data_IF_067164374350
#
_entry.id   IF_067164374350
#
_cell.length_a   1.000
_cell.length_b   1.000
_cell.length_c   1.000
_cell.angle_alpha   90.00
_cell.angle_beta   90.00
_cell.angle_gamma   90.00
#
_symmetry.space_group_name_H-M   'P 1'
#
loop_
_entity.id
_entity.type
_entity.pdbx_description
1 polymer ?
#
# COMPACT_ATOMS: atom_id res chain seq x y z
N UNK A 1 -10.20 17.29 14.17
CA UNK A 1 -9.02 17.88 13.32
C UNK A 1 -8.83 17.71 11.78
N UNK A 2 -9.11 18.61 11.12
CA UNK A 2 -9.72 18.77 9.30
C UNK A 2 -7.83 18.05 9.34
N UNK A 3 -8.03 16.85 8.20
CA UNK A 3 -7.10 15.54 7.90
C UNK A 3 -6.97 15.99 6.73
N UNK A 4 -5.50 16.08 5.67
CA UNK A 4 -5.77 15.76 4.50
C UNK A 4 -5.25 13.98 4.13
N UNK A 5 -6.21 13.75 3.31
CA UNK A 5 -6.05 12.37 3.09
C UNK A 5 -6.32 12.24 1.89
N UNK A 6 -5.94 12.97 0.47
CA UNK A 6 -5.37 13.01 -0.79
C UNK A 6 -5.01 14.34 -1.27
N UNK A 7 -4.51 14.38 -2.25
CA UNK A 7 -3.75 15.47 -3.50
C UNK A 7 -4.40 16.51 -3.09
N UNK A 8 -5.91 16.22 -3.43
CA UNK A 8 -6.37 17.41 -4.13
C UNK A 8 -7.01 18.06 -2.46
N UNK A 9 -6.82 18.01 -1.66
CA UNK A 9 -7.25 18.63 -0.49
C UNK A 9 -5.99 19.07 -0.23
N UNK A 10 -4.50 18.70 -0.32
CA UNK A 10 -3.51 19.99 -0.39
C UNK A 10 -3.59 20.49 -1.70
N UNK A 11 -3.93 20.11 -2.69
CA UNK A 11 -3.92 20.85 -3.59
C UNK A 11 -5.06 22.40 -3.80
N UNK A 12 -6.35 22.28 -3.04
CA UNK A 12 -7.22 23.51 -2.83
C UNK A 12 -6.33 24.27 -1.74
N UNK A 13 -5.58 23.96 -1.00
CA UNK A 13 -4.71 25.56 0.08
C UNK A 13 -4.21 25.95 -0.75
N UNK A 14 -3.57 25.53 -1.90
CA UNK A 14 -2.59 26.49 -2.57
C UNK A 14 -3.09 27.43 -3.38
N UNK A 15 -2.27 28.54 -3.98
CA UNK A 15 -2.73 29.35 -4.49
C UNK A 15 -2.95 29.24 -5.72
N UNK A 16 -2.62 27.90 -6.58
CA UNK A 16 -2.75 27.74 -7.74
C UNK A 16 -1.89 28.24 -8.79
N UNK A 17 -0.91 29.48 -8.44
CA UNK A 17 -0.28 30.50 -9.31
C UNK A 17 0.69 29.14 -10.36
N UNK A 18 1.32 28.00 -9.84
CA UNK A 18 2.42 27.19 -10.91
C UNK A 18 3.43 28.17 -10.72
N UNK A 19 3.75 29.21 -9.40
CA UNK A 19 4.97 30.35 -9.73
C UNK A 19 6.37 29.14 -9.68
N UNK A 20 6.15 28.26 -9.12
CA UNK A 20 7.31 27.33 -9.16
C UNK A 20 8.18 27.86 -8.17
N UNK A 21 8.44 28.67 -7.82
CA UNK A 21 9.19 29.30 -6.53
C UNK A 21 9.78 28.40 -5.22
N UNK A 22 8.94 27.13 -5.11
CA UNK A 22 9.24 25.89 -4.56
C UNK A 22 9.85 24.90 -4.91
N UNK A 23 10.32 25.18 -6.34
CA UNK A 23 11.11 24.37 -7.29
C UNK A 23 10.20 22.65 -7.82
N UNK A 24 8.63 22.88 -7.91
CA UNK A 24 8.19 22.16 -8.40
C UNK A 24 7.38 22.71 -9.48
N UNK A 25 7.41 21.99 -10.87
CA UNK A 25 6.67 22.14 -12.43
C UNK A 25 5.65 22.95 -11.82
N UNK A 26 4.50 22.09 -10.92
CA UNK A 26 3.30 22.91 -10.78
C UNK A 26 2.48 22.74 -9.84
N UNK A 27 1.71 23.46 -8.85
CA UNK A 27 0.97 23.25 -7.51
C UNK A 27 0.53 21.92 -7.21
N UNK A 28 0.22 21.42 -8.36
CA UNK A 28 -0.44 20.24 -8.38
C UNK A 28 0.66 18.84 -8.06
N UNK A 29 2.35 19.41 -8.77
CA UNK A 29 3.26 18.09 -8.49
C UNK A 29 3.51 18.55 -6.99
N UNK A 30 3.58 19.85 -6.49
CA UNK A 30 4.12 19.69 -5.37
C UNK A 30 2.66 19.07 -4.04
N UNK A 31 1.49 19.70 -3.93
CA UNK A 31 0.84 19.08 -3.80
C UNK A 31 0.99 17.02 -3.48
N UNK A 32 1.12 16.83 -4.90
CA UNK A 32 1.54 15.25 -4.71
C UNK A 32 2.85 14.81 -4.01
N UNK A 33 3.87 15.73 -3.95
CA UNK A 33 4.97 15.25 -3.66
C UNK A 33 4.66 15.60 -1.76
N UNK A 34 4.11 16.47 -0.87
CA UNK A 34 3.63 16.94 0.00
C UNK A 34 2.93 15.70 0.67
N UNK A 35 1.71 15.26 -0.16
CA UNK A 35 0.94 13.95 0.27
C UNK A 35 1.67 12.74 0.43
N UNK A 36 3.17 12.58 -1.23
CA UNK A 36 3.42 11.48 -0.45
C UNK A 36 4.67 11.60 0.31
N UNK A 37 4.56 12.64 1.41
CA UNK A 37 6.01 13.07 2.17
C UNK A 37 6.88 13.00 1.88
N UNK A 38 7.48 13.64 0.63
CA UNK A 38 8.32 13.43 0.21
C UNK A 38 9.06 15.09 0.04
N UNK A 39 7.83 15.93 0.34
CA UNK A 39 7.84 17.47 0.39
C UNK A 39 7.29 17.84 1.96
N UNK A 40 7.57 19.16 2.84
CA UNK A 40 6.47 19.75 3.80
C UNK A 40 5.44 20.53 3.16
N UNK A 41 4.54 20.80 3.72
CA UNK A 41 3.57 22.06 3.05
C UNK A 41 4.03 23.30 3.31
N UNK A 42 4.88 23.91 4.23
CA UNK A 42 5.70 24.81 4.41
C UNK A 42 6.43 25.18 3.27
N UNK A 43 6.96 24.43 2.67
CA UNK A 43 8.01 24.81 1.32
C UNK A 43 7.52 25.06 0.33
N UNK A 44 5.94 25.95 0.47
CA UNK A 44 5.40 26.92 -0.37
C UNK A 44 5.76 27.76 -0.08
N UNK A 45 6.56 29.07 -0.12
CA UNK A 45 6.26 30.44 0.07
C UNK A 45 5.37 30.95 -0.32
N UNK A 46 4.33 30.59 -0.42
CA UNK A 46 2.73 31.34 -0.51
C UNK A 46 1.76 30.90 0.16
N UNK A 47 2.36 29.72 0.72
CA UNK A 47 1.00 29.37 2.09
C UNK A 47 1.18 30.12 3.47
N UNK A 48 -0.25 30.35 3.34
CA UNK A 48 -0.33 31.57 4.90
C UNK A 48 0.05 30.46 6.24
N UNK A 49 0.43 31.16 7.06
CA UNK A 49 0.92 30.02 8.49
C UNK A 49 -0.23 29.98 8.94
N UNK A 50 -1.40 30.26 9.06
CA UNK A 50 -2.30 29.61 9.32
C UNK A 50 -2.89 28.43 9.12
N UNK A 51 -2.69 28.01 7.93
CA UNK A 51 -3.35 26.58 6.92
C UNK A 51 -1.26 25.72 7.57
N UNK A 52 -0.37 26.17 7.99
CA UNK A 52 0.62 25.47 8.07
C UNK A 52 0.36 24.86 9.55
N UNK A 53 -0.30 25.80 10.16
CA UNK A 53 -0.53 25.57 11.90
C UNK A 53 -1.33 24.23 12.07
N UNK A 54 -2.67 24.49 10.60
CA UNK A 54 -3.62 23.76 10.72
C UNK A 54 -3.19 22.46 10.93
N UNK A 55 -2.52 22.21 9.52
CA UNK A 55 -2.56 20.91 8.75
C UNK A 55 -1.26 20.28 8.29
N UNK A 56 0.08 21.05 9.34
CA UNK A 56 1.51 20.50 8.97
C UNK A 56 1.89 18.89 9.19
N UNK A 57 1.03 19.11 10.72
CA UNK A 57 0.99 17.48 10.84
C UNK A 57 -0.12 16.55 10.44
N UNK A 58 -1.20 16.96 10.24
CA UNK A 58 -1.80 16.32 9.69
C UNK A 58 -2.11 15.80 8.14
N UNK A 59 -1.18 15.04 7.76
CA UNK A 59 -1.12 14.55 6.23
C UNK A 59 -0.96 13.26 7.00
N UNK A 60 -1.92 11.98 6.74
CA UNK A 60 -2.00 10.72 6.62
C UNK A 60 -1.03 9.97 5.26
N UNK A 61 0.19 9.58 5.83
CA UNK A 61 0.99 9.17 4.51
C UNK A 61 -0.05 7.96 4.02
N UNK A 62 -0.25 7.93 2.10
CA UNK A 62 -1.35 7.03 1.86
C UNK A 62 -0.26 5.98 2.22
N UNK A 63 -0.56 4.56 2.69
CA UNK A 63 -0.02 3.38 2.91
C UNK A 63 0.27 2.57 1.10
N UNK A 64 1.43 2.82 1.25
CA UNK A 64 1.73 2.45 -0.09
C UNK A 64 1.44 0.88 -0.75
N UNK A 65 1.57 0.75 -1.98
CA UNK A 65 1.20 -0.21 -2.72
C UNK A 65 2.11 -1.60 -2.02
N UNK A 66 2.75 -1.48 -1.95
CA UNK A 66 3.61 -2.43 -1.07
C UNK A 66 3.45 -2.70 0.20
N UNK A 67 3.25 -1.91 1.00
CA UNK A 67 2.73 -2.04 2.29
C UNK A 67 1.03 -2.53 2.37
N UNK A 68 0.31 -2.19 1.52
CA UNK A 68 -1.30 -2.66 1.76
C UNK A 68 -1.28 -4.31 0.97
N UNK A 69 -0.15 -4.66 0.04
CA UNK A 69 0.08 -5.93 -0.43
C UNK A 69 0.93 -6.68 1.04
N UNK A 70 1.76 -6.42 1.31
CA UNK A 70 2.06 -6.62 2.65
C UNK A 70 0.85 -7.26 3.38
N UNK A 71 0.33 -6.30 4.07
CA UNK A 71 -0.96 -6.11 5.18
C UNK A 71 -1.64 -7.73 4.56
N UNK A 72 -1.89 -7.79 3.91
CA UNK A 72 -2.99 -8.27 2.72
C UNK A 72 -2.40 -9.72 3.06
N UNK A 73 -0.93 -9.97 2.52
CA UNK A 73 -0.55 -11.25 2.26
C UNK A 73 -0.06 -11.91 3.98
N UNK A 74 -0.29 -11.21 5.36
CA UNK A 74 0.00 -11.44 6.37
C UNK A 74 -1.15 -11.80 6.51
N UNK A 75 -2.20 -11.04 6.55
CA UNK A 75 -3.75 -11.68 6.82
C UNK A 75 -3.93 -12.91 6.56
N UNK A 76 -3.77 -13.43 4.99
CA UNK A 76 -3.95 -14.50 4.32
C UNK A 76 -2.88 -15.80 4.55
N UNK A 77 -1.91 -15.49 5.17
CA UNK A 77 -1.50 -16.08 5.62
C UNK A 77 -1.45 -16.47 7.89
N UNK A 78 -2.32 -15.65 7.77
CA UNK A 78 -2.59 -15.73 10.01
C UNK A 78 -3.66 -16.85 9.43
N UNK A 79 -4.82 -16.56 8.14
CA UNK A 79 -5.83 -17.65 8.23
C UNK A 79 -5.41 -18.96 7.37
N UNK A 80 -4.45 -19.22 6.20
CA UNK A 80 -3.77 -20.45 5.91
C UNK A 80 -3.80 -21.43 7.88
N UNK A 81 -3.01 -20.39 8.90
CA UNK A 81 -2.85 -21.51 9.99
C UNK A 81 -4.37 -21.83 10.73
N UNK A 82 -5.32 -20.96 10.36
CA UNK A 82 -6.51 -21.58 11.50
C UNK A 82 -7.27 -22.66 10.14
N UNK A 83 -7.10 -23.17 9.00
CA UNK A 83 -7.32 -23.44 8.36
C UNK A 83 -7.07 -25.03 8.44
N UNK A 84 -8.12 -26.17 8.00
CA UNK A 84 -7.38 -27.53 7.76
C UNK A 84 -7.28 -27.44 6.51
N UNK A 85 -6.05 -27.87 6.34
CA UNK A 85 -5.64 -27.24 4.57
C UNK A 85 -5.42 -29.10 4.60
N UNK A 86 -5.85 -29.67 4.95
CA UNK A 86 -6.23 -31.38 4.43
C UNK A 86 -7.75 -31.43 3.61
N UNK A 87 -8.43 -31.06 4.29
CA UNK A 87 -9.89 -30.68 3.66
C UNK A 87 -9.88 -29.55 2.50
N UNK A 88 -9.17 -28.91 2.78
CA UNK A 88 -9.11 -27.99 1.70
C UNK A 88 -8.58 -28.59 0.26
N UNK A 89 -7.58 -29.08 0.69
CA UNK A 89 -7.33 -29.86 -0.90
C UNK A 89 -8.28 -30.60 -1.45
N UNK A 90 -8.73 -31.69 -0.33
CA UNK A 90 -9.75 -31.95 -1.18
C UNK A 90 -11.03 -31.27 -1.97
N UNK A 91 -11.24 -30.16 -1.77
CA UNK A 91 -12.14 -29.25 -1.74
C UNK A 91 -11.98 -28.62 -3.04
N UNK A 92 -10.43 -28.45 -3.23
CA UNK A 92 -9.84 -27.51 -4.18
C UNK A 92 -8.94 -28.36 -5.37
N UNK A 93 -9.72 -29.87 -5.20
CA UNK A 93 -8.83 -30.66 -6.54
C UNK A 93 -7.72 -30.77 -6.25
N UNK A 94 -6.80 -30.21 -5.20
CA UNK A 94 -5.60 -30.42 -4.62
C UNK A 94 -5.04 -31.78 -4.05
N UNK A 95 -3.34 -31.44 -3.88
CA UNK A 95 -2.84 -32.82 -3.26
C UNK A 95 -2.48 -32.12 -1.70
N UNK A 96 -2.64 -32.79 -0.52
CA UNK A 96 -1.79 -32.54 1.07
C UNK A 96 -0.57 -33.46 0.71
N UNK A 97 0.37 -33.46 0.66
CA UNK A 97 1.79 -34.40 1.37
C UNK A 97 2.52 -33.74 2.30
N UNK A 98 3.43 -34.11 2.96
CA UNK A 98 4.14 -33.58 3.84
C UNK A 98 4.09 -32.24 4.36
N UNK A 99 2.94 -31.92 4.99
CA UNK A 99 2.43 -30.92 5.52
C UNK A 99 2.34 -29.92 4.29
N UNK A 100 2.09 -29.64 3.37
CA UNK A 100 2.03 -29.07 2.20
C UNK A 100 0.65 -29.37 1.34
N UNK A 101 0.03 -28.15 1.26
CA UNK A 101 -0.99 -28.39 -0.14
C UNK A 101 -0.52 -27.76 -1.61
N UNK A 102 -0.35 -28.85 -2.42
CA UNK A 102 -0.02 -28.30 -4.05
C UNK A 102 -1.58 -28.17 -4.90
N UNK A 103 -1.80 -27.12 -5.63
CA UNK A 103 -2.61 -26.32 -6.50
C UNK A 103 -1.80 -26.72 -7.98
N UNK A 104 -2.66 -27.30 -8.96
CA UNK A 104 -2.66 -27.09 -10.54
C UNK A 104 -2.93 -25.64 -10.87
N UNK A 105 -2.48 -24.73 -11.06
CA UNK A 105 -2.60 -23.47 -11.42
C UNK A 105 -2.16 -23.28 -13.20
N UNK A 106 -2.84 -22.88 -14.14
CA UNK A 106 -2.59 -23.60 -15.61
C UNK A 106 -1.74 -24.39 -15.71
N UNK A 107 -1.24 -25.63 -15.45
CA UNK A 107 -0.41 -26.66 -15.30
C UNK A 107 0.96 -26.40 -14.51
N UNK A 108 0.44 -25.71 -13.24
CA UNK A 108 1.93 -25.03 -12.83
C UNK A 108 1.86 -25.67 -11.37
N UNK A 109 2.77 -26.53 -10.95
CA UNK A 109 2.61 -26.58 -8.88
C UNK A 109 2.55 -25.03 -8.28
N UNK A 110 0.88 -25.11 -7.65
CA UNK A 110 1.32 -23.64 -6.70
C UNK A 110 1.19 -24.39 -5.12
N UNK A 111 2.02 -23.85 -4.42
CA UNK A 111 2.03 -24.76 -3.20
C UNK A 111 1.96 -24.07 -1.86
N UNK A 112 1.46 -24.12 -1.18
CA UNK A 112 1.30 -23.43 0.33
C UNK A 112 1.59 -24.41 1.63
N UNK A 113 2.39 -24.04 2.40
CA UNK A 113 2.70 -25.03 3.61
C UNK A 113 1.74 -24.51 4.79
N UNK A 114 1.34 -25.13 5.74
CA UNK A 114 0.72 -24.52 7.05
C UNK A 114 1.21 -23.65 7.81
N UNK A 115 2.46 -22.91 7.57
CA UNK A 115 2.61 -21.70 7.81
C UNK A 115 2.50 -20.29 6.74
N UNK A 116 1.42 -20.47 5.97
CA UNK A 116 1.14 -19.84 5.00
C UNK A 116 2.40 -19.58 4.44
N UNK A 117 3.92 -19.93 3.70
CA UNK A 117 4.47 -19.87 2.79
C UNK A 117 4.78 -20.62 1.68
N UNK A 118 4.45 -19.25 0.89
CA UNK A 118 3.94 -20.07 -0.74
C UNK A 118 5.53 -21.29 -1.60
N UNK A 119 5.27 -21.89 -2.08
CA UNK A 119 5.92 -22.41 -3.18
C UNK A 119 5.57 -22.46 -4.66
N UNK A 120 6.23 -22.26 -6.01
CA UNK A 120 5.86 -22.26 -6.88
C UNK A 120 6.64 -22.45 -7.84
N UNK A 121 6.85 -23.54 -8.95
CA UNK A 121 7.92 -23.62 -9.96
C UNK A 121 8.19 -22.20 -10.99
N UNK A 122 7.30 -21.31 -10.18
CA UNK A 122 7.32 -19.77 -11.19
C UNK A 122 7.66 -18.67 -10.12
N UNK A 123 7.78 -17.68 -10.51
CA UNK A 123 8.06 -16.32 -9.44
C UNK A 123 7.42 -16.24 -8.76
N UNK A 124 7.77 -15.67 -7.36
CA UNK A 124 6.44 -15.24 -6.36
C UNK A 124 7.71 -13.91 -5.83
N UNK A 125 6.48 -13.37 -5.90
CA UNK A 125 7.01 -12.03 -4.93
C UNK A 125 6.48 -12.25 -3.68
N UNK A 126 7.92 -12.35 -2.62
CA UNK A 126 7.97 -12.60 -1.30
C UNK A 126 6.65 -11.43 -0.04
#
# INVERSE_FOLDING_TARGET
MAQLNNVMEIFKLLDKSNCRVCNEATCLAFAAKVFKGQKQLDECPHLEDDIIERFGGNIEKPITAEQNMEAAMKQLRKKISETDISSAAERLGGTFSNGKLTLKVLGKDVGVDLKGKLFSDIHIHP
#
